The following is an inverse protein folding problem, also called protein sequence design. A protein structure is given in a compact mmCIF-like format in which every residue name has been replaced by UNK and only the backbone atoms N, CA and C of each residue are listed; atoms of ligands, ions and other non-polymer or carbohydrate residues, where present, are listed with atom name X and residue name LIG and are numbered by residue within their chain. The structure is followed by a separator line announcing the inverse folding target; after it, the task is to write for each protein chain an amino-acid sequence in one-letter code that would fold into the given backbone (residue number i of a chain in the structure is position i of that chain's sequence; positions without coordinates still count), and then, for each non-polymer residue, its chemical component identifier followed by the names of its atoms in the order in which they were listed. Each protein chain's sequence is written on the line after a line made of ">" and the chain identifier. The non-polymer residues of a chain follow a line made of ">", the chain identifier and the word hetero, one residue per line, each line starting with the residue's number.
data_IF_589759219515
#
_entry.id   IF_589759219515
#
_cell.length_a   1.000
_cell.length_b   1.000
_cell.length_c   1.000
_cell.angle_alpha   90.00
_cell.angle_beta   90.00
_cell.angle_gamma   90.00
#
_symmetry.space_group_name_H-M   'P 1'
#
loop_
_entity.id
_entity.type
_entity.pdbx_description
1 polymer ?
#
# COMPACT_ATOMS: atom_id res chain seq x y z
N UNK A 1 -1.19 -33.41 2.18
CA UNK A 1 -1.28 -32.22 3.40
C UNK A 1 0.18 -31.12 2.50
N UNK A 2 1.43 -31.84 2.64
CA UNK A 2 2.32 -31.01 2.66
C UNK A 2 2.60 -30.24 1.25
N UNK A 3 2.23 -31.03 0.01
CA UNK A 3 2.07 -30.39 -1.09
C UNK A 3 0.87 -29.52 -1.31
N UNK A 4 -0.63 -29.50 -1.18
CA UNK A 4 -1.54 -28.67 -0.96
C UNK A 4 -0.94 -27.38 -0.41
N UNK A 5 -0.26 -27.29 1.14
CA UNK A 5 0.45 -26.26 1.70
C UNK A 5 1.20 -25.70 0.70
N UNK A 6 1.95 -26.04 0.29
CA UNK A 6 2.90 -25.50 -0.32
C UNK A 6 2.18 -25.06 -2.06
N UNK A 7 1.06 -25.50 -2.60
CA UNK A 7 0.79 -25.14 -3.32
C UNK A 7 -0.20 -23.46 -3.01
N UNK A 8 -1.07 -24.14 -2.30
CA UNK A 8 -1.73 -22.56 -1.56
C UNK A 8 -1.08 -21.35 -1.12
N UNK A 9 0.83 -21.79 -0.78
CA UNK A 9 1.67 -21.13 -1.05
C UNK A 9 2.08 -20.33 -1.84
N UNK A 10 2.41 -21.09 -2.96
CA UNK A 10 2.70 -20.84 -4.08
C UNK A 10 1.55 -19.30 -4.55
N UNK A 11 0.32 -19.42 -4.20
CA UNK A 11 -0.52 -18.85 -4.64
C UNK A 11 -1.10 -17.39 -4.30
N UNK A 12 -0.15 -17.17 -3.16
CA UNK A 12 -0.07 -16.34 -2.57
C UNK A 12 0.84 -15.61 -2.53
N UNK A 13 1.05 -13.93 -2.08
CA UNK A 13 1.72 -12.62 -2.80
C UNK A 13 1.52 -11.57 -1.18
N UNK A 14 2.44 -11.51 -0.83
CA UNK A 14 2.36 -10.09 0.18
C UNK A 14 2.71 -8.39 -1.10
N UNK A 15 1.65 -7.93 -0.79
CA UNK A 15 0.62 -6.92 -1.00
C UNK A 15 1.22 -5.85 0.22
N UNK A 16 1.89 -4.21 -0.29
CA UNK A 16 2.36 -3.21 0.71
C UNK A 16 1.30 -2.16 0.45
N UNK A 17 0.31 -1.92 0.99
CA UNK A 17 -1.23 -0.74 1.25
C UNK A 17 -0.31 0.33 2.02
N UNK A 18 -0.51 1.90 1.50
CA UNK A 18 0.04 2.76 1.93
C UNK A 18 -0.91 3.70 1.85
N UNK A 19 -1.73 4.13 0.70
CA UNK A 19 -3.31 4.44 0.32
C UNK A 19 -4.52 4.05 0.33
N UNK A 20 -5.44 4.22 -0.43
CA UNK A 20 -6.41 4.01 0.27
C UNK A 20 -7.33 2.50 0.70
N UNK A 21 -6.13 1.57 0.15
CA UNK A 21 -6.18 -0.31 0.69
C UNK A 21 -5.69 0.15 2.26
N UNK A 22 -5.50 1.14 2.81
CA UNK A 22 -5.38 1.39 3.91
C UNK A 22 -6.85 0.58 4.99
N UNK A 23 -8.19 1.45 4.01
CA UNK A 23 -9.34 0.91 4.61
C UNK A 23 -9.59 -0.58 4.16
N UNK A 24 -9.83 -1.04 5.36
CA UNK A 24 -10.04 -2.43 5.72
C UNK A 24 -11.18 -2.77 5.03
N UNK A 25 -12.40 -2.13 5.02
CA UNK A 25 -13.80 -2.63 4.15
C UNK A 25 -13.07 -2.55 2.74
N UNK A 26 -12.94 -1.16 1.76
CA UNK A 26 -12.37 -1.19 1.07
C UNK A 26 -11.60 -2.29 0.28
N UNK A 27 -10.66 -2.46 0.86
CA UNK A 27 -9.68 -3.98 0.78
C UNK A 27 -10.39 -5.28 1.08
N UNK A 28 -11.66 -5.36 1.89
CA UNK A 28 -12.46 -6.39 1.78
C UNK A 28 -13.40 -6.59 0.04
N UNK A 29 -13.42 -5.87 0.09
CA UNK A 29 -14.47 -5.83 -1.13
C UNK A 29 -13.54 -5.64 -2.61
N UNK A 30 -12.53 -5.43 -2.46
CA UNK A 30 -11.33 -5.56 -3.80
C UNK A 30 -10.90 -6.68 -3.79
N UNK A 31 -10.68 -7.50 -2.82
CA UNK A 31 -9.40 -8.30 -2.33
C UNK A 31 -10.39 -9.42 -1.00
N UNK A 32 -11.54 -10.50 -1.65
CA UNK A 32 -12.69 -10.40 -0.64
C UNK A 32 -11.22 -11.85 0.04
N UNK A 33 -10.43 -12.80 -0.53
CA UNK A 33 -9.69 -13.61 0.55
C UNK A 33 -8.26 -13.17 0.81
N UNK A 34 -7.85 -11.61 1.13
CA UNK A 34 -7.29 -11.06 1.63
C UNK A 34 -7.23 -11.08 2.89
N UNK A 35 -5.95 -11.59 3.58
CA UNK A 35 -5.71 -11.58 4.85
C UNK A 35 -4.27 -10.09 5.93
N UNK A 36 -4.45 -9.59 6.12
CA UNK A 36 -3.99 -8.70 7.21
C UNK A 36 -2.24 -9.51 7.78
N UNK A 37 -1.11 -9.15 7.56
CA UNK A 37 -0.42 -9.27 7.73
C UNK A 37 0.12 -8.80 9.24
N UNK A 38 0.23 -7.05 8.91
CA UNK A 38 0.28 -6.36 10.23
C UNK A 38 0.97 -5.28 9.43
N UNK A 39 1.44 -4.05 10.31
CA UNK A 39 1.84 -3.04 10.00
C UNK A 39 3.66 -2.94 9.21
N UNK A 40 3.85 -2.28 8.78
CA UNK A 40 4.92 -1.98 7.83
C UNK A 40 6.11 -1.02 7.55
N UNK A 41 6.88 -0.83 7.18
CA UNK A 41 8.07 0.10 6.85
C UNK A 41 8.59 0.00 5.40
N UNK A 42 8.53 0.67 4.74
CA UNK A 42 9.08 0.58 3.25
C UNK A 42 10.20 2.03 3.73
N UNK A 43 11.57 1.65 3.94
CA UNK A 43 12.28 2.80 3.53
C UNK A 43 12.80 3.24 2.25
N UNK A 44 13.51 4.34 2.21
CA UNK A 44 13.89 5.11 0.98
C UNK A 44 12.81 5.57 0.19
N UNK A 45 11.71 5.81 0.88
CA UNK A 45 10.35 5.86 -0.37
C UNK A 45 9.70 7.54 0.55
N UNK A 46 9.09 8.27 0.20
CA UNK A 46 8.63 9.07 0.70
C UNK A 46 6.93 9.46 -0.18
N UNK A 47 6.21 9.31 0.76
CA UNK A 47 4.66 9.46 0.57
C UNK A 47 4.16 11.23 -0.41
N UNK A 48 3.61 10.84 -1.07
CA UNK A 48 3.17 12.21 -2.24
C UNK A 48 1.62 11.97 -2.37
N UNK A 49 0.64 13.07 -2.29
CA UNK A 49 0.01 13.19 -3.43
C UNK A 49 0.15 13.46 -4.42
N UNK A 50 0.17 12.91 -5.72
CA UNK A 50 0.57 13.69 -6.75
C UNK A 50 -0.55 14.10 -7.55
N UNK A 51 -0.07 14.95 -8.96
CA UNK A 51 -0.92 16.14 -9.80
C UNK A 51 -2.37 15.43 -10.18
N UNK A 52 -2.87 14.46 -10.23
CA UNK A 52 -4.06 14.04 -10.45
C UNK A 52 -4.82 13.76 -8.86
N UNK A 53 -4.03 14.14 -7.94
CA UNK A 53 -5.17 13.74 -6.34
C UNK A 53 -4.64 12.69 -5.84
N UNK A 54 -4.30 11.94 -6.12
CA UNK A 54 -4.08 10.44 -5.78
C UNK A 54 -3.06 10.17 -5.14
N UNK A 55 -2.90 9.20 -3.90
CA UNK A 55 -1.61 8.81 -3.35
C UNK A 55 -0.43 7.82 -4.52
N UNK A 56 0.56 8.19 -4.07
CA UNK A 56 1.82 7.51 -4.36
C UNK A 56 3.34 8.15 -3.59
N UNK A 57 3.98 7.09 -3.97
CA UNK A 57 5.28 6.98 -3.36
C UNK A 57 6.60 7.88 -4.15
N UNK A 58 7.76 8.32 -3.86
CA UNK A 58 8.89 8.43 -4.36
C UNK A 58 9.92 8.13 -3.68
N UNK A 59 10.81 8.03 -4.25
CA UNK A 59 12.58 7.59 -3.85
C UNK A 59 12.73 9.05 -3.04
N UNK A 60 13.14 8.55 -1.76
CA UNK A 60 13.57 9.72 -0.48
C UNK A 60 14.78 8.73 0.05
N UNK A 61 16.20 9.14 0.15
CA UNK A 61 16.83 8.50 1.08
C UNK A 61 16.89 8.67 2.37
N UNK A 62 16.32 10.00 3.09
CA UNK A 62 16.10 10.44 4.15
C UNK A 62 14.70 9.93 4.80
N UNK A 63 13.50 9.61 4.15
CA UNK A 63 12.14 9.10 4.53
C UNK A 63 12.05 7.64 4.57
N UNK A 64 10.58 7.37 4.65
CA UNK A 64 10.34 5.76 4.84
C UNK A 64 8.39 6.34 5.06
N UNK A 65 7.73 5.29 4.53
CA UNK A 65 6.50 5.47 3.91
C UNK A 65 6.05 3.80 5.41
N UNK A 66 5.31 4.40 5.30
CA UNK A 66 4.11 3.38 6.67
C UNK A 66 3.40 2.49 5.98
N UNK A 67 2.79 1.50 6.19
CA UNK A 67 1.71 1.03 5.94
C UNK A 67 1.27 -0.35 5.95
N UNK A 68 0.16 -1.03 5.89
CA UNK A 68 -0.15 -2.19 5.86
C UNK A 68 -0.23 -3.55 4.63
N UNK A 69 0.67 -4.58 5.78
CA UNK A 69 1.09 -5.70 4.54
C UNK A 69 -0.16 -6.34 4.64
N UNK A 70 -0.59 -7.13 3.69
CA UNK A 70 -1.40 -7.50 3.40
C UNK A 70 -1.06 -9.47 2.56
N UNK A 71 -1.46 -10.20 3.00
CA UNK A 71 -1.40 -11.34 2.42
C UNK A 71 -2.68 -11.72 1.28
N UNK A 72 -2.58 -11.71 -0.06
CA UNK A 72 -3.52 -12.25 -1.28
C UNK A 72 -3.20 -12.83 -2.04
N UNK A 73 -4.21 -13.35 -2.75
CA UNK A 73 -4.39 -14.84 -3.46
C UNK A 73 -3.90 -13.98 -4.79
N UNK A 74 -2.93 -14.76 -5.78
CA UNK A 74 -2.57 -14.49 -7.19
C UNK A 74 -4.17 -13.77 -8.11
N UNK A 75 -4.84 -13.93 -7.39
CA UNK A 75 -6.43 -13.72 -8.50
C UNK A 75 -6.93 -12.31 -8.42
N UNK A 76 -6.45 -12.44 -6.51
CA UNK A 76 -6.47 -10.67 -5.74
C UNK A 76 -5.96 -9.72 -6.16
N UNK A 77 -4.48 -10.24 -6.61
CA UNK A 77 -3.50 -9.44 -7.18
C UNK A 77 -3.76 -8.93 -8.66
N UNK A 78 -4.34 -9.56 -9.48
CA UNK A 78 -4.68 -9.32 -10.48
C UNK A 78 -5.84 -8.16 -10.51
N UNK A 79 -6.49 -8.22 -9.34
CA UNK A 79 -7.79 -7.55 -9.52
C UNK A 79 -7.40 -6.18 -9.14
N UNK A 80 -6.34 -6.07 -7.91
CA UNK A 80 -5.81 -4.89 -7.35
C UNK A 80 -5.19 -4.30 -8.92
N UNK A 81 -4.16 -4.98 -9.79
CA UNK A 81 -3.58 -4.76 -10.86
C UNK A 81 -4.74 -3.53 -11.41
N UNK A 82 -6.10 -3.85 -12.08
CA UNK A 82 -6.92 -3.84 -13.30
C UNK A 82 -7.08 -2.22 -12.00
N UNK A 83 -7.61 -2.39 -10.91
CA UNK A 83 -8.12 -1.19 -9.92
C UNK A 83 -7.15 0.16 -10.20
N UNK A 84 -6.08 -0.25 -10.05
CA UNK A 84 -4.72 0.77 -10.02
C UNK A 84 -4.69 0.85 -11.52
N UNK A 85 -5.06 0.85 -12.71
CA UNK A 85 -4.49 1.03 -14.02
C UNK A 85 -3.45 0.07 -14.56
N UNK A 86 -3.24 -0.52 -14.01
CA UNK A 86 -1.72 -1.34 -14.50
C UNK A 86 -1.50 -1.03 -15.97
N UNK A 87 -2.20 -1.76 -16.63
CA UNK A 87 -2.04 -1.74 -18.14
C UNK A 87 -2.49 -0.48 -19.00
N UNK A 88 -3.15 0.57 -18.40
CA UNK A 88 -3.32 1.61 -18.68
C UNK A 88 -2.21 2.75 -18.57
N UNK A 89 -0.79 2.14 -17.69
CA UNK A 89 0.42 3.07 -17.41
C UNK A 89 -0.14 3.89 -15.72
N UNK A 90 -1.15 4.03 -15.52
CA UNK A 90 -1.64 4.77 -14.36
C UNK A 90 -0.68 4.72 -13.13
N UNK A 91 -0.82 3.29 -12.52
CA UNK A 91 0.49 2.95 -11.53
C UNK A 91 0.79 2.07 -12.25
N UNK A 92 2.53 1.69 -11.68
CA UNK A 92 3.25 0.69 -11.94
C UNK A 92 3.09 -0.70 -10.99
N UNK A 93 3.77 -1.89 -10.99
CA UNK A 93 3.40 -2.86 -9.97
C UNK A 93 4.88 -3.16 -9.49
N UNK A 94 5.71 -2.65 -8.57
CA UNK A 94 6.85 -2.46 -8.09
C UNK A 94 7.39 -3.79 -7.43
N UNK A 95 8.31 -4.66 -6.96
CA UNK A 95 8.88 -5.21 -5.83
C UNK A 95 9.90 -4.22 -4.91
N UNK A 96 9.61 -4.66 -3.84
CA UNK A 96 10.05 -3.90 -2.45
C UNK A 96 10.40 -4.96 -1.74
N UNK A 97 11.35 -4.48 -0.89
CA UNK A 97 11.62 -5.16 0.85
C UNK A 97 10.95 -3.98 1.91
N UNK A 98 9.95 -4.82 2.52
CA UNK A 98 9.33 -3.88 3.63
C UNK A 98 9.90 -4.75 5.08
N UNK A 99 9.99 -3.97 5.66
CA UNK A 99 10.27 -4.30 7.65
C UNK A 99 8.91 -4.48 8.28
N UNK A 100 8.92 -5.83 9.39
CA UNK A 100 7.97 -5.12 10.06
C UNK A 100 8.57 -4.87 11.71
N UNK A 101 7.50 -4.89 12.30
CA UNK A 101 7.63 -4.04 13.78
C UNK A 101 8.86 -5.50 14.41
N UNK A 102 8.61 -6.57 14.18
CA UNK A 102 9.68 -7.41 14.80
C UNK A 102 11.14 -7.36 14.05
N UNK A 103 11.45 -6.45 13.01
CA UNK A 103 12.65 -6.49 12.60
C UNK A 103 13.05 -7.32 11.51
N UNK A 104 11.75 -8.07 11.20
CA UNK A 104 11.87 -8.87 9.94
C UNK A 104 11.39 -8.54 8.25
N UNK A 105 12.45 -8.84 7.88
CA UNK A 105 12.48 -8.09 6.66
C UNK A 105 12.05 -8.66 5.75
N UNK A 106 10.26 -8.87 4.27
CA UNK A 106 10.01 -9.70 3.69
C UNK A 106 10.06 -8.44 2.52
N UNK A 107 10.00 -9.63 1.27
CA UNK A 107 9.48 -8.99 0.02
C UNK A 107 7.84 -8.70 -0.58
N UNK A 108 7.26 -7.72 -0.93
CA UNK A 108 6.23 -7.46 -1.35
C UNK A 108 6.06 -6.59 -2.57
N UNK A 109 4.98 -6.51 -3.20
CA UNK A 109 4.66 -5.48 -4.31
C UNK A 109 4.10 -4.21 -3.85
N UNK A 110 4.25 -3.38 -4.42
CA UNK A 110 3.44 -2.15 -4.19
C UNK A 110 3.37 -1.50 -5.45
N UNK A 111 2.02 -0.38 -5.99
CA UNK A 111 1.99 0.82 -6.89
C UNK A 111 2.65 1.82 -6.93
N UNK A 112 2.91 2.25 -7.68
CA UNK A 112 3.59 3.43 -7.43
C UNK A 112 3.36 4.05 -8.75
N UNK A 113 2.72 5.55 -8.89
CA UNK A 113 1.72 6.08 -10.03
C UNK A 113 3.10 6.35 -10.96
N UNK A 114 2.67 6.59 -12.38
CA UNK A 114 3.44 7.08 -13.20
C UNK A 114 3.46 8.36 -12.58
N UNK A 115 3.12 9.21 -12.57
CA UNK A 115 2.71 10.66 -12.00
C UNK A 115 3.11 10.75 -10.64
N UNK A 116 4.78 11.71 -10.74
CA UNK A 116 5.32 11.80 -9.21
C UNK A 116 5.28 13.25 -9.20
N UNK A 117 4.69 14.29 -10.21
CA UNK A 117 4.41 15.64 -9.65
C UNK A 117 3.52 15.80 -8.37
N UNK A 118 3.84 16.18 -7.31
CA UNK A 118 2.96 17.07 -6.58
C UNK A 118 1.86 17.77 -6.52
N UNK A 119 0.55 17.38 -5.80
CA UNK A 119 -0.99 17.94 -5.81
C UNK A 119 -1.38 17.75 -4.66
N UNK A 120 -2.53 18.12 -5.23
CA UNK A 120 -3.67 18.20 -4.03
C UNK A 120 -4.66 17.43 -4.03
N UNK A 121 -4.97 16.44 -2.81
CA UNK A 121 -5.52 15.67 -2.80
C UNK A 121 -7.38 15.81 -3.27
N UNK A 122 -7.90 15.08 -3.73
CA UNK A 122 -9.47 15.04 -4.54
C UNK A 122 -10.10 14.92 -2.64
N UNK A 123 -11.30 15.37 -2.96
CA UNK A 123 -11.97 15.72 -2.18
C UNK A 123 -11.95 14.27 -1.12
N UNK A 124 -12.23 14.13 0.24
CA UNK A 124 -12.60 13.39 0.88
C UNK A 124 -11.48 11.74 0.78
N UNK A 125 -10.87 12.14 -0.35
CA UNK A 125 -9.71 10.74 -0.53
C UNK A 125 -8.91 10.98 0.76
N UNK A 126 -8.01 12.13 0.88
CA UNK A 126 -6.64 11.90 2.09
C UNK A 126 -7.38 11.84 3.61
N UNK A 127 -8.45 12.05 4.17
CA UNK A 127 -9.41 11.80 5.21
C UNK A 127 -9.78 10.51 5.06
N UNK A 128 -9.64 9.67 4.00
CA UNK A 128 -9.96 7.84 4.20
C UNK A 128 -8.35 7.37 4.26
N UNK A 129 -7.29 7.98 4.08
CA UNK A 129 -6.35 7.40 3.89
C UNK A 129 -5.75 7.85 5.58
N UNK A 130 -6.19 8.58 5.73
CA UNK A 130 -5.83 9.46 7.57
C UNK A 130 -6.29 8.14 8.71
N UNK A 131 -7.74 7.84 7.84
CA UNK A 131 -8.57 7.44 8.84
C UNK A 131 -8.11 5.77 8.89
N UNK A 132 -7.67 5.10 7.45
CA UNK A 132 -7.63 4.30 7.65
C UNK A 132 -5.96 3.49 8.50
N UNK A 133 -5.35 4.58 8.28
CA UNK A 133 -3.98 4.58 9.45
C UNK A 133 -4.11 4.41 10.61
N UNK A 134 -4.73 5.26 10.91
CA UNK A 134 -5.30 5.42 12.26
C UNK A 134 -6.09 4.52 13.23
N UNK A 135 -7.03 3.45 11.87
CA UNK A 135 -7.55 2.39 12.61
C UNK A 135 -6.17 1.55 12.68
N UNK A 136 -5.15 1.22 11.93
CA UNK A 136 -3.95 0.23 11.29
C UNK A 136 -3.33 0.37 12.30
N UNK A 137 -3.31 1.90 13.57
CA UNK A 137 -2.52 2.07 14.00
C UNK A 137 -1.07 2.56 13.76
N UNK A 138 -0.56 2.75 12.68
CA UNK A 138 0.31 3.67 12.11
C UNK A 138 0.94 4.43 13.36
N UNK A 139 2.10 4.87 13.15
CA UNK A 139 2.89 6.03 13.66
C UNK A 139 2.31 7.33 13.64
N UNK A 140 1.71 8.12 15.60
CA UNK A 140 1.03 9.08 15.25
C UNK A 140 2.28 10.32 14.04
N UNK A 141 3.30 10.55 14.48
CA UNK A 141 4.31 10.99 13.30
C UNK A 141 4.43 10.74 12.05
N UNK A 142 4.06 10.04 11.78
CA UNK A 142 3.34 9.50 10.12
C UNK A 142 2.13 9.67 9.78
N UNK A 143 1.51 9.83 10.54
CA UNK A 143 -0.28 10.20 10.47
C UNK A 143 -0.04 11.66 10.37
N UNK A 144 0.72 12.29 11.37
CA UNK A 144 0.77 14.20 11.42
C UNK A 144 1.68 14.31 9.50
N UNK A 145 2.20 13.41 9.63
CA UNK A 145 2.75 13.73 7.96
C UNK A 145 2.35 13.81 6.92
N UNK A 146 1.06 12.66 6.90
CA UNK A 146 0.35 12.81 6.46
C UNK A 146 -1.02 14.22 6.14
N UNK A 147 -1.40 14.28 7.60
CA UNK A 147 -1.96 15.35 7.34
C UNK A 147 -1.66 16.78 6.92
N UNK A 148 0.12 16.89 6.55
CA UNK A 148 0.62 17.99 6.00
C UNK A 148 -0.20 18.47 4.46
N UNK A 149 -0.79 17.13 3.45
CA UNK A 149 -1.37 17.08 2.63
C UNK A 149 -2.61 17.66 2.45
N UNK A 150 -3.12 18.22 3.51
CA UNK A 150 -4.81 18.37 3.45
C UNK A 150 -5.34 19.93 2.68
N UNK A 151 -4.39 20.41 2.51
CA UNK A 151 -4.04 22.13 1.78
C UNK A 151 -4.42 21.90 0.55
#
# INVERSE_FOLDING_TARGET
>A
MKKLDALLTALLAFYFAYGSNLDLVQMGDRCPASVTVGTAELPYYRFIINSRGVASIVPDPASSVQGLLWNITKQDERSLSQYEGVKKGVYKKTHVEVSLPDGTKTRAFVFIASDSKPGHARPGYLEKIISGAESCGLPKSYIDQLKDWQH
#
